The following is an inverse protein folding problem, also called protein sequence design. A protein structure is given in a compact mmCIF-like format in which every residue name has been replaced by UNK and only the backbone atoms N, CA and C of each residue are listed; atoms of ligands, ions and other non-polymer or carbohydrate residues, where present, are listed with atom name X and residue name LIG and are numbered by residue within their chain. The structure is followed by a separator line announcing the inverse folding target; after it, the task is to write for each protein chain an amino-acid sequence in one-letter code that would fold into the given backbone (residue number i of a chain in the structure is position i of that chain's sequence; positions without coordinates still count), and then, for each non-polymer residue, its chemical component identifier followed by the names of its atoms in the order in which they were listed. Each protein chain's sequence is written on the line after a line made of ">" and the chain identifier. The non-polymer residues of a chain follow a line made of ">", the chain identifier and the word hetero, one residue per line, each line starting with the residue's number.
data_IF_264599855895
#
_entry.id   IF_264599855895
#
_cell.length_a   1.000
_cell.length_b   1.000
_cell.length_c   1.000
_cell.angle_alpha   90.00
_cell.angle_beta   90.00
_cell.angle_gamma   90.00
#
_symmetry.space_group_name_H-M   'P 1'
#
loop_
_entity.id
_entity.type
_entity.pdbx_description
1 polymer ?
#
# COMPACT_ATOMS: atom_id res chain seq x y z
N UNK A 1 8.02 12.42 6.16
CA UNK A 1 8.73 11.61 4.20
C UNK A 1 8.21 13.19 4.15
N UNK A 2 9.64 13.93 3.10
CA UNK A 2 9.45 14.95 2.41
C UNK A 2 8.72 15.22 1.01
N UNK A 3 7.82 15.88 0.97
CA UNK A 3 7.56 16.49 -0.33
C UNK A 3 8.59 16.31 -1.73
N UNK A 4 8.99 16.22 -2.60
CA UNK A 4 9.49 16.61 -3.64
C UNK A 4 8.76 17.50 -4.43
N UNK A 5 9.67 18.45 -4.81
CA UNK A 5 9.31 19.87 -5.58
C UNK A 5 8.80 19.14 -7.44
N UNK A 6 7.40 19.07 -7.50
CA UNK A 6 7.07 18.82 -8.57
C UNK A 6 7.94 19.60 -10.20
N UNK A 7 8.52 20.58 -9.56
CA UNK A 7 9.05 21.84 -10.55
C UNK A 7 10.49 21.36 -10.63
N UNK A 8 10.99 20.57 -9.99
CA UNK A 8 12.59 20.68 -10.21
C UNK A 8 12.71 20.22 -11.37
N UNK A 9 13.57 20.63 -12.22
CA UNK A 9 14.17 19.57 -13.52
C UNK A 9 14.74 18.58 -12.83
N UNK A 10 14.49 17.26 -13.64
CA UNK A 10 14.98 16.12 -13.39
C UNK A 10 16.56 15.52 -13.54
N UNK A 11 17.08 15.71 -12.96
CA UNK A 11 18.43 15.62 -12.90
C UNK A 11 18.62 14.64 -14.38
N UNK A 12 19.28 15.49 -15.34
CA UNK A 12 19.36 15.21 -16.65
C UNK A 12 20.37 14.24 -16.91
N UNK A 13 19.82 13.11 -16.81
CA UNK A 13 20.62 11.62 -17.08
C UNK A 13 20.96 11.86 -18.40
N UNK A 14 22.36 12.20 -18.32
CA UNK A 14 22.98 12.54 -19.58
C UNK A 14 22.68 11.48 -20.81
N UNK A 15 22.68 11.60 -21.90
CA UNK A 15 21.86 11.05 -22.74
C UNK A 15 23.31 10.65 -24.13
N UNK A 16 24.19 11.01 -23.90
CA UNK A 16 25.55 10.73 -24.38
C UNK A 16 26.61 9.50 -23.32
N UNK A 17 26.41 8.60 -23.93
CA UNK A 17 27.87 7.42 -23.43
C UNK A 17 28.91 8.23 -23.49
N UNK A 18 29.12 8.49 -22.49
CA UNK A 18 30.99 8.94 -22.31
C UNK A 18 32.25 8.24 -23.05
N UNK A 19 31.45 6.62 -23.48
CA UNK A 19 32.25 5.45 -24.07
C UNK A 19 33.37 5.90 -25.03
N UNK A 20 34.39 5.94 -25.05
CA UNK A 20 35.28 6.23 -25.95
C UNK A 20 35.20 5.03 -27.41
N UNK A 21 35.68 4.94 -28.46
CA UNK A 21 35.83 4.33 -30.06
C UNK A 21 36.21 2.80 -29.50
N UNK A 22 37.33 3.04 -28.94
CA UNK A 22 38.45 2.25 -27.99
C UNK A 22 37.64 1.33 -27.06
N UNK A 23 36.66 1.77 -26.32
CA UNK A 23 35.90 1.08 -25.26
C UNK A 23 34.87 0.52 -26.14
N UNK A 24 34.46 0.80 -27.09
CA UNK A 24 33.33 -0.01 -27.51
C UNK A 24 33.60 -1.31 -28.45
N UNK A 25 34.52 -0.82 -29.14
CA UNK A 25 35.60 -1.37 -29.99
C UNK A 25 35.98 -3.36 -29.13
N UNK A 26 36.52 -2.90 -27.42
CA UNK A 26 36.96 -4.05 -26.93
C UNK A 26 35.36 -4.52 -26.62
N UNK A 27 34.40 -3.82 -26.28
CA UNK A 27 33.25 -4.78 -25.92
C UNK A 27 32.67 -5.14 -27.02
N UNK A 28 32.48 -4.48 -28.49
CA UNK A 28 32.34 -5.48 -29.54
C UNK A 28 32.82 -6.92 -29.85
N UNK A 29 34.53 -6.66 -29.34
CA UNK A 29 35.29 -8.07 -29.62
C UNK A 29 35.45 -9.00 -28.64
N UNK A 30 34.81 -8.50 -27.40
CA UNK A 30 34.53 -9.34 -26.51
C UNK A 30 33.17 -10.10 -26.77
N UNK A 31 32.36 -9.11 -27.39
CA UNK A 31 30.97 -9.91 -27.40
C UNK A 31 31.26 -10.97 -28.60
N UNK A 32 32.01 -10.65 -29.42
CA UNK A 32 31.81 -11.15 -30.85
C UNK A 32 32.85 -13.13 -30.49
N UNK A 33 33.95 -12.65 -29.88
CA UNK A 33 34.53 -13.72 -28.88
C UNK A 33 33.67 -15.02 -28.03
N UNK A 34 32.97 -13.63 -27.31
CA UNK A 34 31.86 -14.58 -26.75
C UNK A 34 30.85 -15.60 -27.70
N UNK A 35 30.23 -14.95 -28.69
CA UNK A 35 29.26 -15.57 -29.45
C UNK A 35 30.13 -16.85 -30.54
N UNK A 36 31.48 -16.62 -30.52
CA UNK A 36 32.38 -17.69 -31.44
C UNK A 36 32.73 -18.91 -30.34
N UNK A 37 33.00 -18.68 -29.26
CA UNK A 37 33.18 -19.44 -28.02
C UNK A 37 31.53 -20.45 -27.52
N UNK A 38 30.61 -19.73 -27.11
CA UNK A 38 29.39 -20.33 -27.30
C UNK A 38 28.97 -21.09 -28.42
N UNK A 39 29.67 -20.62 -29.80
CA UNK A 39 28.86 -21.59 -31.16
C UNK A 39 30.32 -23.13 -31.37
N UNK A 40 31.09 -22.39 -30.77
CA UNK A 40 32.30 -24.13 -30.75
C UNK A 40 31.77 -24.91 -30.02
N UNK A 41 31.09 -24.65 -28.53
CA UNK A 41 31.12 -25.40 -27.49
C UNK A 41 29.32 -25.76 -27.63
N UNK A 42 28.37 -25.29 -28.51
CA UNK A 42 27.45 -25.83 -29.15
C UNK A 42 27.44 -26.70 -30.03
N UNK A 43 28.37 -26.54 -30.79
CA UNK A 43 28.96 -27.64 -31.94
C UNK A 43 29.47 -28.87 -31.74
N UNK A 44 30.62 -28.37 -30.36
CA UNK A 44 31.62 -29.81 -29.81
C UNK A 44 30.03 -30.77 -29.05
N UNK A 45 29.27 -30.37 -28.48
CA UNK A 45 28.12 -31.17 -27.84
C UNK A 45 27.65 -31.67 -29.30
N UNK A 46 26.93 -31.07 -29.90
CA UNK A 46 26.44 -31.65 -31.02
C UNK A 46 27.05 -33.02 -31.29
N UNK A 47 27.98 -32.36 -31.77
CA UNK A 47 29.06 -33.67 -32.49
C UNK A 47 29.60 -34.84 -31.64
N UNK A 48 29.83 -34.50 -30.22
CA UNK A 48 30.03 -35.80 -29.40
C UNK A 48 28.16 -36.21 -29.11
N UNK A 49 27.38 -35.61 -29.18
CA UNK A 49 25.84 -36.09 -29.11
C UNK A 49 25.71 -37.34 -30.61
N UNK A 50 25.44 -36.76 -31.09
CA UNK A 50 25.60 -37.36 -32.83
C UNK A 50 26.65 -38.63 -33.49
N UNK A 51 28.24 -38.05 -33.36
CA UNK A 51 28.74 -38.55 -33.47
C UNK A 51 29.87 -39.48 -32.72
N UNK A 52 30.44 -38.63 -31.48
CA UNK A 52 30.90 -39.37 -30.59
C UNK A 52 30.59 -40.34 -30.11
N UNK A 53 31.71 -41.27 -29.49
CA UNK A 53 32.03 -42.77 -28.88
C UNK A 53 30.55 -42.60 -27.96
N UNK A 54 30.48 -43.73 -27.68
CA UNK A 54 29.31 -44.79 -26.72
C UNK A 54 29.12 -43.90 -25.37
N UNK A 55 30.35 -43.55 -24.68
CA UNK A 55 30.99 -43.21 -23.42
C UNK A 55 30.44 -41.73 -23.74
N UNK A 56 30.79 -40.97 -24.46
CA UNK A 56 30.55 -39.64 -25.28
C UNK A 56 29.32 -38.81 -24.69
N UNK A 57 28.72 -40.09 -25.96
CA UNK A 57 27.11 -40.03 -26.03
C UNK A 57 26.38 -40.10 -24.57
N UNK A 58 26.54 -40.64 -24.00
CA UNK A 58 26.13 -41.54 -22.66
C UNK A 58 26.30 -39.75 -21.90
N UNK A 59 27.37 -39.20 -21.66
CA UNK A 59 28.25 -38.09 -20.93
C UNK A 59 27.10 -36.84 -21.24
N UNK A 60 26.44 -36.52 -22.43
CA UNK A 60 25.93 -35.72 -22.88
C UNK A 60 24.61 -35.71 -22.37
N UNK A 61 23.71 -37.44 -22.45
CA UNK A 61 22.60 -37.13 -22.22
C UNK A 61 22.64 -37.33 -20.57
N UNK A 62 23.64 -37.76 -19.92
CA UNK A 62 23.64 -37.65 -18.31
C UNK A 62 23.69 -36.05 -17.76
N UNK A 63 24.51 -35.35 -18.53
CA UNK A 63 24.44 -33.74 -18.47
C UNK A 63 23.13 -33.46 -18.96
N UNK A 64 22.55 -33.82 -19.87
CA UNK A 64 21.04 -33.15 -20.60
C UNK A 64 20.03 -33.61 -19.13
N UNK A 65 20.04 -34.29 -18.46
CA UNK A 65 19.66 -34.83 -17.57
C UNK A 65 19.29 -34.18 -16.65
N UNK A 66 20.54 -34.08 -16.17
CA UNK A 66 21.46 -33.22 -15.12
C UNK A 66 20.13 -32.05 -15.01
N UNK A 67 20.68 -31.21 -16.24
CA UNK A 67 20.06 -29.95 -16.26
C UNK A 67 18.40 -30.02 -16.17
N UNK A 68 17.97 -30.58 -16.98
CA UNK A 68 16.28 -30.65 -16.85
C UNK A 68 16.36 -30.72 -15.45
N UNK A 69 16.55 -31.46 -14.51
CA UNK A 69 16.37 -31.68 -13.56
C UNK A 69 16.15 -30.64 -12.73
N UNK A 70 17.35 -29.86 -12.93
CA UNK A 70 17.78 -28.56 -12.13
C UNK A 70 16.87 -27.34 -12.76
N UNK A 71 16.80 -27.37 -14.45
CA UNK A 71 15.49 -26.79 -14.55
C UNK A 71 13.75 -26.97 -14.16
N UNK A 72 13.27 -27.87 -13.73
CA UNK A 72 12.43 -28.23 -12.83
C UNK A 72 12.18 -27.80 -11.57
N UNK A 73 13.16 -28.20 -10.69
CA UNK A 73 13.62 -27.93 -9.41
C UNK A 73 13.28 -26.27 -9.32
N UNK A 74 14.21 -25.76 -10.25
CA UNK A 74 14.00 -24.15 -10.33
C UNK A 74 12.90 -23.39 -10.67
N UNK A 75 12.24 -24.01 -11.44
CA UNK A 75 10.59 -23.71 -11.66
C UNK A 75 10.06 -23.75 -10.49
N UNK A 76 9.67 -25.34 -10.12
CA UNK A 76 9.23 -25.23 -9.10
C UNK A 76 9.38 -24.87 -7.50
N UNK A 77 10.70 -23.98 -7.35
CA UNK A 77 11.10 -23.65 -6.54
C UNK A 77 10.38 -21.95 -6.79
N UNK A 78 10.62 -21.35 -8.37
CA UNK A 78 9.73 -20.07 -8.74
C UNK A 78 8.60 -19.86 -8.52
N UNK A 79 7.59 -20.84 -8.86
CA UNK A 79 6.44 -21.34 -8.50
C UNK A 79 5.76 -21.25 -6.90
N UNK A 80 6.56 -21.91 -6.39
CA UNK A 80 6.63 -21.99 -4.31
C UNK A 80 6.53 -20.39 -3.67
N UNK A 81 7.66 -19.68 -4.56
CA UNK A 81 7.64 -18.38 -3.95
C UNK A 81 6.80 -17.38 -4.21
N UNK A 82 6.70 -17.95 -5.54
CA UNK A 82 5.20 -16.82 -6.41
C UNK A 82 3.73 -17.43 -5.44
N UNK A 83 3.64 -18.33 -5.17
CA UNK A 83 2.74 -18.46 -4.17
C UNK A 83 2.47 -17.71 -2.49
N UNK A 84 3.84 -18.71 -1.82
CA UNK A 84 4.21 -17.66 -0.81
C UNK A 84 4.41 -15.65 -0.60
N UNK A 85 4.91 -15.26 -1.48
CA UNK A 85 4.80 -14.19 -1.87
C UNK A 85 2.99 -13.54 -1.77
N UNK A 86 2.38 -14.42 -3.10
CA UNK A 86 1.00 -13.85 -2.78
C UNK A 86 -0.05 -14.15 -1.69
N UNK A 87 0.37 -14.84 -1.49
CA UNK A 87 -0.30 -15.57 0.55
C UNK A 87 0.09 -14.50 1.26
N UNK A 88 1.12 -14.13 1.46
CA UNK A 88 2.07 -12.75 2.35
C UNK A 88 1.50 -11.55 1.61
N UNK A 89 0.71 -10.92 0.54
CA UNK A 89 0.02 -9.73 0.17
C UNK A 89 -1.24 -10.02 0.86
N UNK A 90 -1.79 -10.98 0.28
CA UNK A 90 -3.13 -11.17 0.57
C UNK A 90 -3.31 -10.93 2.27
N UNK A 91 -2.55 -11.79 3.10
CA UNK A 91 -2.93 -11.75 4.67
C UNK A 91 -2.56 -10.12 4.93
N UNK A 92 -1.52 -9.50 4.05
CA UNK A 92 -1.17 -8.10 4.94
C UNK A 92 -2.25 -7.47 4.79
N UNK A 93 -3.04 -7.20 3.40
CA UNK A 93 -4.39 -7.15 3.26
C UNK A 93 -5.14 -7.20 3.91
N UNK A 94 -5.57 -8.56 4.28
CA UNK A 94 -6.69 -8.47 4.98
C UNK A 94 -6.41 -8.09 6.77
N UNK A 95 -5.32 -8.10 7.18
CA UNK A 95 -4.68 -7.70 8.51
C UNK A 95 -5.39 -6.57 8.30
N UNK A 96 -4.56 -5.22 7.53
CA UNK A 96 -4.36 -4.04 7.02
C UNK A 96 -5.94 -3.36 7.32
N UNK A 97 -7.01 -3.91 6.36
CA UNK A 97 -8.34 -3.51 6.35
C UNK A 97 -8.94 -3.86 7.99
N UNK A 98 -8.64 -5.25 8.55
CA UNK A 98 -8.96 -5.46 10.04
C UNK A 98 -8.31 -3.88 10.76
N UNK A 99 -7.03 -3.27 10.88
CA UNK A 99 -6.78 -2.46 11.44
C UNK A 99 -7.48 -1.22 11.37
N UNK A 100 -7.80 -1.06 9.74
CA UNK A 100 -8.44 0.09 9.81
C UNK A 100 -10.29 0.04 10.44
N UNK A 101 -10.49 -1.38 10.54
CA UNK A 101 -12.17 -1.30 10.94
C UNK A 101 -12.04 -1.03 12.44
N UNK A 102 -11.08 -1.51 12.84
CA UNK A 102 -11.04 -1.12 14.27
C UNK A 102 -10.42 0.46 14.62
N UNK A 103 -9.46 0.82 14.29
CA UNK A 103 -9.53 2.61 14.01
C UNK A 103 -10.70 3.14 13.68
N UNK A 104 -11.87 3.07 12.41
CA UNK A 104 -12.55 3.43 12.28
C UNK A 104 -14.09 3.89 13.50
N UNK A 105 -13.85 2.25 14.20
CA UNK A 105 -14.79 1.94 15.05
C UNK A 105 -14.55 2.64 16.45
N UNK A 106 -13.16 2.85 17.36
CA UNK A 106 -12.64 3.72 17.91
C UNK A 106 -12.75 4.78 17.78
N UNK A 107 -12.88 5.75 16.43
CA UNK A 107 -13.02 7.03 16.31
C UNK A 107 -14.28 7.53 16.08
N UNK A 108 -15.41 5.97 15.95
CA UNK A 108 -16.45 6.56 15.99
C UNK A 108 -17.41 6.69 17.79
N UNK A 109 -16.64 5.57 18.32
CA UNK A 109 -16.66 5.64 19.84
C UNK A 109 -15.84 7.19 20.43
N UNK A 110 -14.61 7.61 20.55
CA UNK A 110 -13.91 8.47 20.76
C UNK A 110 -15.00 9.80 20.91
N UNK A 111 -15.29 10.20 18.99
CA UNK A 111 -16.20 10.78 18.86
C UNK A 111 -17.51 11.24 19.70
N UNK A 112 -18.31 9.60 20.01
CA UNK A 112 -19.73 9.84 20.51
C UNK A 112 -19.26 10.04 22.14
N UNK A 113 -18.21 9.64 22.43
CA UNK A 113 -18.06 10.12 23.67
C UNK A 113 -18.06 11.49 23.62
N UNK A 114 -17.14 12.76 22.74
CA UNK A 114 -16.51 13.85 22.83
C UNK A 114 -17.76 14.10 22.98
N UNK A 115 -19.02 13.92 21.91
CA UNK A 115 -20.48 14.93 22.19
C UNK A 115 -21.19 14.44 23.20
N UNK A 116 -20.80 13.64 23.44
CA UNK A 116 -21.57 13.33 24.88
C UNK A 116 -21.25 14.13 26.20
N UNK A 117 -20.06 14.14 26.32
CA UNK A 117 -19.39 15.25 27.60
C UNK A 117 -19.52 16.90 26.83
N UNK A 118 -19.95 17.09 25.81
CA UNK A 118 -20.20 18.41 25.23
C UNK A 118 -21.79 19.02 26.02
N UNK A 119 -22.63 17.62 25.05
CA UNK A 119 -23.93 18.24 25.44
C UNK A 119 -24.24 17.86 27.13
N UNK A 120 -23.79 17.07 27.43
CA UNK A 120 -23.42 17.25 29.07
C UNK A 120 -23.41 18.59 30.34
N UNK A 121 -21.92 19.23 29.75
CA UNK A 121 -21.34 20.32 29.85
C UNK A 121 -22.36 21.53 29.70
N UNK A 122 -23.19 21.41 28.60
CA UNK A 122 -24.00 22.68 27.60
C UNK A 122 -25.32 22.52 28.91
N UNK A 123 -25.77 21.11 29.47
CA UNK A 123 -26.82 20.91 29.82
C UNK A 123 -26.63 21.60 31.27
N UNK A 124 -25.34 21.16 31.79
CA UNK A 124 -25.03 21.32 33.25
C UNK A 124 -25.30 23.39 33.42
N UNK A 125 -24.19 24.15 32.44
CA UNK A 125 -24.55 25.50 32.14
C UNK A 125 -25.53 25.76 32.02
N UNK A 126 -26.65 25.44 31.03
CA UNK A 126 -28.01 25.98 30.99
C UNK A 126 -28.88 25.79 31.96
N UNK A 127 -28.82 24.74 32.95
CA UNK A 127 -28.91 24.80 34.44
C UNK A 127 -28.80 25.66 35.20
N UNK A 128 -27.37 25.88 35.33
CA UNK A 128 -26.91 26.91 36.13
C UNK A 128 -27.35 28.24 36.51
N UNK A 129 -27.71 28.70 34.80
CA UNK A 129 -27.94 29.83 33.84
C UNK A 129 -29.87 29.73 34.80
N UNK A 130 -30.37 28.87 34.11
CA UNK A 130 -31.66 29.08 34.86
C UNK A 130 -31.81 29.28 36.27
N UNK A 131 -31.21 28.74 37.18
CA UNK A 131 -30.94 28.75 38.58
C UNK A 131 -30.67 29.75 39.04
N UNK A 132 -29.67 30.75 38.51
CA UNK A 132 -29.27 31.93 38.89
C UNK A 132 -30.04 33.20 38.44
N UNK A 133 -30.75 32.86 37.80
CA UNK A 133 -32.04 34.18 36.74
C UNK A 133 -33.05 33.20 36.70
N UNK A 134 -33.84 33.11 37.67
CA UNK A 134 -35.36 32.22 37.98
C UNK A 134 -36.62 33.46 37.30
N UNK A 135 -37.25 33.25 36.22
CA UNK A 135 -38.21 33.75 35.75
C UNK A 135 -39.10 34.50 36.93
N UNK A 136 -39.96 35.90 37.04
CA UNK A 136 -40.66 35.59 37.55
C UNK A 136 -41.88 34.97 37.79
N UNK A 137 -42.63 34.82 38.63
CA UNK A 137 -43.52 33.40 38.90
C UNK A 137 -44.87 34.00 38.19
N UNK A 138 -44.87 35.13 37.37
CA UNK A 138 -45.94 35.15 36.81
C UNK A 138 -45.81 34.90 35.02
N UNK A 139 -44.66 34.42 35.28
CA UNK A 139 -44.94 33.29 33.48
C UNK A 139 -44.59 31.98 33.52
N UNK A 140 -44.90 31.23 34.72
CA UNK A 140 -44.88 30.24 35.23
C UNK A 140 -46.30 29.15 34.45
N UNK A 141 -46.94 29.66 33.48
CA UNK A 141 -48.19 29.13 32.83
C UNK A 141 -47.97 28.44 31.45
N UNK A 142 -46.80 28.70 31.07
CA UNK A 142 -46.51 28.49 29.82
C UNK A 142 -45.28 27.59 29.32
N UNK A 143 -44.41 27.24 29.70
CA UNK A 143 -43.01 26.74 29.74
C UNK A 143 -42.91 25.13 29.63
N UNK A 144 -43.55 24.75 28.32
CA UNK A 144 -43.44 23.19 28.09
C UNK A 144 -42.03 23.42 27.65
N UNK A 145 -41.01 22.22 28.55
CA UNK A 145 -39.78 22.24 28.22
C UNK A 145 -40.01 21.14 26.80
N UNK A 146 -39.95 22.18 25.18
CA UNK A 146 -39.34 21.37 24.61
C UNK A 146 -37.99 21.06 24.19
N UNK A 147 -37.79 19.76 24.48
CA UNK A 147 -36.21 19.32 24.78
C UNK A 147 -35.78 19.14 23.04
N UNK A 148 -35.00 20.25 22.58
CA UNK A 148 -34.52 20.73 21.52
C UNK A 148 -33.08 20.34 21.60
N UNK A 149 -32.75 18.79 21.00
CA UNK A 149 -31.39 19.03 21.23
C UNK A 149 -29.96 19.61 21.05
N UNK A 150 -29.90 20.67 20.42
CA UNK A 150 -28.76 21.31 20.40
C UNK A 150 -28.32 22.94 20.03
N UNK A 151 -29.67 23.65 20.38
CA UNK A 151 -30.06 25.09 20.86
C UNK A 151 -30.52 25.87 21.56
N UNK A 152 -29.92 26.13 22.61
CA UNK A 152 -30.60 27.46 23.74
C UNK A 152 -31.25 28.33 22.61
N UNK A 153 -32.55 28.50 22.49
CA UNK A 153 -33.28 29.75 21.70
C UNK A 153 -33.73 29.95 23.55
N UNK A 154 -34.15 31.52 23.73
CA UNK A 154 -34.62 32.61 24.40
C UNK A 154 -35.67 32.96 23.66
N UNK A 155 -36.64 32.52 23.21
CA UNK A 155 -37.81 32.68 22.56
C UNK A 155 -38.63 33.52 23.55
N UNK A 156 -38.68 34.79 23.88
CA UNK A 156 -39.78 36.05 23.58
C UNK A 156 -40.69 35.88 22.64
N UNK A 157 -41.82 35.52 22.61
CA UNK A 157 -42.52 35.05 22.19
C UNK A 157 -43.85 36.59 22.62
N UNK A 158 -43.40 37.85 22.30
CA UNK A 158 -44.16 38.91 22.06
C UNK A 158 -45.46 39.37 21.32
N UNK A 159 -46.44 38.69 22.19
CA UNK A 159 -48.02 38.23 21.21
C UNK A 159 -48.45 39.62 21.14
N UNK A 160 -48.45 39.84 19.63
CA UNK A 160 -48.71 41.63 19.29
C UNK A 160 -50.71 41.81 20.34
N UNK A 161 -50.74 42.75 20.67
CA UNK A 161 -52.12 43.23 20.55
C UNK A 161 -53.12 43.35 19.53
N UNK A 162 -54.49 42.71 19.30
CA UNK A 162 -55.26 43.31 19.32
C UNK A 162 -56.60 43.04 19.05
#
# INVERSE_FOLDING_TARGET
>A
MSKANPLRPGEGKRTVSLETVASQQQVEEHKLRGKREAYMKRHELYVKSMYGNVIEKEQVRQKQRALLQEQIAEQDNKHRQYLDDRYKESNFAIHYDEACRRQDAEDRNNRKAYLQKFRDENKRECHQLFLRNPAPASLVGAFRLVEFPNHCHFYSHSFWEQ
#
